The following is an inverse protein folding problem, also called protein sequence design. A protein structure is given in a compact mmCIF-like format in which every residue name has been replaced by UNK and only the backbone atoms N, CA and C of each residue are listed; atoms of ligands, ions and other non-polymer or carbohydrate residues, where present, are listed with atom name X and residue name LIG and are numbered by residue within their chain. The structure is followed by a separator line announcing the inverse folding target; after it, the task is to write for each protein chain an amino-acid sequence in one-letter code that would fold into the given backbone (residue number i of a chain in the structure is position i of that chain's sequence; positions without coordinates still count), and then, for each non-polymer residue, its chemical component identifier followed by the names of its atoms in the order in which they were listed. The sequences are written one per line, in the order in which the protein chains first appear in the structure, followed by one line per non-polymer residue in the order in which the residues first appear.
data_IF_028851611455
#
_entry.id   IF_028851611455
#
_cell.length_a   1.000
_cell.length_b   1.000
_cell.length_c   1.000
_cell.angle_alpha   90.00
_cell.angle_beta   90.00
_cell.angle_gamma   90.00
#
_symmetry.space_group_name_H-M   'P 1'
#
loop_
_entity.id
_entity.type
_entity.pdbx_description
1 polymer ?
#
# COMPACT_ATOMS: atom_id res chain seq x y z
N UNK A 1 6.63 -50.99 36.65
CA UNK A 1 6.78 -51.18 34.62
C UNK A 1 5.78 -49.95 34.19
N UNK A 2 4.75 -51.12 34.00
CA UNK A 2 3.50 -50.66 32.89
C UNK A 2 2.74 -49.45 33.84
N UNK A 3 2.35 -49.05 35.29
CA UNK A 3 1.78 -47.68 35.36
C UNK A 3 2.47 -46.24 34.80
N UNK A 4 3.54 -46.81 35.12
CA UNK A 4 4.58 -45.20 34.63
C UNK A 4 4.02 -44.84 33.40
N UNK A 5 4.15 -46.09 32.37
CA UNK A 5 3.99 -45.73 30.92
C UNK A 5 2.70 -45.65 30.87
N UNK A 6 1.75 -46.11 31.26
CA UNK A 6 0.06 -45.14 31.30
C UNK A 6 -0.12 -44.12 31.45
N UNK A 7 0.32 -43.61 32.85
CA UNK A 7 0.54 -42.18 33.16
C UNK A 7 1.60 -41.00 32.07
N UNK A 8 2.33 -41.46 31.54
CA UNK A 8 2.94 -41.11 30.58
C UNK A 8 2.34 -40.58 28.90
N UNK A 9 1.57 -41.57 29.33
CA UNK A 9 1.11 -41.40 27.86
C UNK A 9 -0.31 -40.90 27.83
N UNK A 10 -0.74 -40.79 28.59
CA UNK A 10 -2.23 -40.15 29.01
C UNK A 10 -2.14 -38.55 29.25
N UNK A 11 -0.55 -38.33 29.78
CA UNK A 11 -0.24 -36.94 29.79
C UNK A 11 0.21 -36.32 28.65
N UNK A 12 0.48 -37.20 27.81
CA UNK A 12 1.05 -36.59 26.63
C UNK A 12 -0.17 -36.85 25.20
N UNK A 13 -1.19 -37.31 26.11
CA UNK A 13 -2.71 -37.55 25.23
C UNK A 13 -3.53 -35.82 25.47
N UNK A 14 -3.60 -36.09 26.80
CA UNK A 14 -3.96 -34.77 27.39
C UNK A 14 -3.19 -33.51 26.77
N UNK A 15 -1.95 -33.34 26.73
CA UNK A 15 -1.30 -32.46 26.16
C UNK A 15 -1.63 -31.80 24.72
N UNK A 16 -2.01 -32.85 24.06
CA UNK A 16 -2.43 -32.89 22.56
C UNK A 16 -3.67 -32.50 22.22
N UNK A 17 -4.46 -32.88 23.17
CA UNK A 17 -6.00 -31.90 23.01
C UNK A 17 -6.21 -30.66 23.69
N UNK A 18 -5.29 -30.29 24.94
CA UNK A 18 -5.42 -28.96 25.16
C UNK A 18 -4.04 -27.77 24.07
N UNK A 19 -3.70 -28.31 23.29
CA UNK A 19 -3.11 -27.63 22.41
C UNK A 19 -3.82 -27.59 20.95
N UNK A 20 -4.55 -28.88 20.93
CA UNK A 20 -5.97 -28.58 20.20
C UNK A 20 -6.63 -27.46 20.44
N UNK A 21 -7.53 -27.77 21.23
CA UNK A 21 -8.26 -26.58 21.78
C UNK A 21 -8.16 -25.17 22.22
N UNK A 22 -6.85 -24.95 21.94
CA UNK A 22 -6.04 -23.37 22.19
C UNK A 22 -5.85 -23.12 20.80
N UNK A 23 -5.64 -24.09 19.94
CA UNK A 23 -5.28 -23.47 18.28
C UNK A 23 -6.93 -23.26 17.72
N UNK A 24 -7.66 -24.27 18.10
CA UNK A 24 -9.09 -24.62 17.72
C UNK A 24 -10.22 -22.77 18.11
N UNK A 25 -9.25 -22.22 19.19
CA UNK A 25 -10.38 -20.90 19.97
C UNK A 25 -9.28 -19.93 19.79
N UNK A 26 -7.95 -19.71 19.11
CA UNK A 26 -7.55 -19.31 18.60
C UNK A 26 -8.04 -18.55 17.11
N UNK A 27 -8.29 -19.12 16.22
CA UNK A 27 -8.86 -19.80 15.15
C UNK A 27 -9.83 -19.43 14.78
N UNK A 28 -11.04 -19.34 15.33
CA UNK A 28 -12.35 -19.10 15.80
C UNK A 28 -12.49 -17.47 15.87
N UNK A 29 -11.33 -16.53 16.90
CA UNK A 29 -11.04 -15.21 17.43
C UNK A 29 -10.52 -14.59 16.54
N UNK A 30 -9.69 -14.92 14.99
CA UNK A 30 -9.19 -14.62 13.99
C UNK A 30 -10.46 -13.67 12.90
N UNK A 31 -11.40 -14.25 12.66
CA UNK A 31 -12.63 -13.78 12.26
C UNK A 31 -13.94 -12.59 12.77
N UNK A 32 -13.53 -12.35 14.21
CA UNK A 32 -14.31 -11.25 14.29
C UNK A 32 -14.11 -10.25 14.22
N UNK A 33 -14.82 -9.58 13.01
CA UNK A 33 -14.53 -8.08 12.93
C UNK A 33 -14.96 -7.44 14.25
N UNK A 34 -14.30 -6.20 14.93
CA UNK A 34 -15.09 -5.49 15.90
C UNK A 34 -15.94 -4.97 15.60
N UNK A 35 -17.44 -5.10 16.20
CA UNK A 35 -18.11 -4.83 15.61
C UNK A 35 -18.02 -2.82 15.97
N UNK A 36 -18.23 -1.60 15.13
CA UNK A 36 -18.24 -0.81 15.23
C UNK A 36 -19.23 -0.16 16.27
N UNK A 37 -19.25 0.55 17.24
CA UNK A 37 -20.20 1.45 18.41
C UNK A 37 -21.09 2.13 16.87
N UNK A 38 -22.12 1.95 17.53
CA UNK A 38 -23.39 3.42 16.50
C UNK A 38 -22.66 4.73 16.27
N UNK A 39 -21.62 5.46 17.97
CA UNK A 39 -21.38 7.13 17.82
C UNK A 39 -20.10 6.57 17.08
N UNK A 40 -19.31 5.79 17.35
CA UNK A 40 -17.97 5.72 16.48
C UNK A 40 -18.38 5.68 14.67
N UNK A 41 -19.62 5.02 14.44
CA UNK A 41 -19.82 4.89 13.31
C UNK A 41 -20.54 6.25 12.36
N UNK A 42 -21.17 6.66 13.27
CA UNK A 42 -22.17 8.04 13.09
C UNK A 42 -21.42 9.16 12.66
N UNK A 43 -19.99 9.33 13.48
CA UNK A 43 -18.66 10.45 13.26
C UNK A 43 -18.30 9.73 12.40
N UNK A 44 -17.61 8.71 11.82
CA UNK A 44 -16.76 8.16 10.82
C UNK A 44 -17.91 8.32 9.71
N UNK A 45 -19.11 7.97 9.11
CA UNK A 45 -20.20 8.63 8.22
C UNK A 45 -19.89 9.65 7.89
N UNK A 46 -20.01 10.98 8.95
CA UNK A 46 -19.95 12.19 8.42
C UNK A 46 -18.72 12.16 7.48
N UNK A 47 -17.78 11.74 7.28
CA UNK A 47 -16.51 11.96 6.35
C UNK A 47 -17.16 11.56 4.89
N UNK A 48 -16.84 12.70 4.27
CA UNK A 48 -16.92 12.95 2.85
C UNK A 48 -16.57 11.50 2.00
N UNK A 49 -15.46 11.06 2.35
CA UNK A 49 -14.76 9.92 1.76
C UNK A 49 -14.56 8.59 2.48
N UNK A 50 -14.53 8.40 3.78
CA UNK A 50 -14.86 7.45 4.53
C UNK A 50 -15.97 7.16 4.46
N UNK A 51 -17.23 7.81 4.95
CA UNK A 51 -18.44 7.80 4.50
C UNK A 51 -19.28 6.44 3.57
N UNK A 52 -18.30 6.52 2.60
CA UNK A 52 -18.87 5.95 1.16
C UNK A 52 -18.52 4.39 1.66
N UNK A 53 -17.82 3.66 2.88
CA UNK A 53 -17.90 2.68 2.94
C UNK A 53 -18.51 2.13 3.72
N UNK A 54 -19.44 0.67 3.68
CA UNK A 54 -19.82 0.44 3.66
C UNK A 54 -19.72 0.08 5.45
N UNK A 55 -20.73 0.23 6.49
CA UNK A 55 -20.45 -0.39 7.91
C UNK A 55 -19.52 -1.26 8.18
N UNK A 56 -19.14 -2.01 8.10
CA UNK A 56 -18.53 -3.21 8.36
C UNK A 56 -16.81 -2.76 8.18
N UNK A 57 -17.00 -2.03 6.64
CA UNK A 57 -15.40 -1.87 6.62
C UNK A 57 -14.69 -0.19 6.84
N UNK A 58 -15.72 0.35 7.72
CA UNK A 58 -15.62 1.89 7.93
C UNK A 58 -14.43 2.42 8.32
N UNK A 59 -14.14 1.57 9.69
CA UNK A 59 -12.60 1.63 10.44
C UNK A 59 -11.89 1.14 9.65
N UNK A 60 -11.92 0.54 8.76
CA UNK A 60 -10.44 -0.12 8.04
C UNK A 60 -10.20 1.12 7.11
N UNK A 61 -11.21 1.48 6.47
CA UNK A 61 -10.94 2.76 5.42
C UNK A 61 -10.72 3.60 6.33
N UNK A 62 -10.88 4.47 7.58
CA UNK A 62 -10.66 5.54 8.00
C UNK A 62 -9.15 5.40 8.36
N UNK A 63 -8.59 3.86 8.72
CA UNK A 63 -7.31 3.18 8.72
C UNK A 63 -6.54 3.43 7.61
N UNK A 64 -6.74 3.71 6.97
CA UNK A 64 -6.14 3.08 5.35
C UNK A 64 -5.96 4.80 4.69
N UNK A 65 -6.97 5.46 4.94
CA UNK A 65 -6.96 7.25 4.34
C UNK A 65 -6.08 7.51 5.45
N UNK A 66 -5.72 7.85 6.82
CA UNK A 66 -4.73 8.06 7.88
C UNK A 66 -3.46 7.84 7.29
N UNK A 67 -3.02 6.45 7.26
CA UNK A 67 -1.93 5.91 6.29
C UNK A 67 -1.56 6.34 5.40
N UNK A 68 -2.34 6.50 4.27
CA UNK A 68 -1.89 6.84 3.08
C UNK A 68 -1.92 8.40 2.81
N UNK A 69 -2.38 9.46 3.75
CA UNK A 69 -1.86 10.56 4.00
C UNK A 69 -0.69 10.67 4.82
N UNK A 70 -0.03 9.92 6.06
CA UNK A 70 0.70 9.48 6.30
C UNK A 70 1.87 9.64 5.63
N UNK A 71 1.97 8.86 4.99
CA UNK A 71 2.45 8.90 3.22
C UNK A 71 3.25 9.91 2.86
N UNK A 72 2.45 10.99 2.03
CA UNK A 72 2.68 12.04 2.03
C UNK A 72 3.54 12.91 2.95
N UNK A 73 3.48 13.10 4.18
CA UNK A 73 3.79 13.83 5.54
C UNK A 73 5.12 13.19 5.91
N UNK A 74 5.19 12.25 6.17
CA UNK A 74 6.54 11.66 6.68
C UNK A 74 7.47 10.69 5.92
N UNK A 75 7.18 11.14 4.49
CA UNK A 75 8.19 10.42 3.77
C UNK A 75 9.55 10.88 4.14
N UNK A 76 10.61 10.46 3.10
CA UNK A 76 12.33 10.43 3.08
C UNK A 76 12.11 11.42 1.97
N UNK A 77 11.04 11.87 1.08
CA UNK A 77 10.86 12.82 -0.19
C UNK A 77 10.03 14.15 0.67
N UNK A 78 10.27 15.11 0.34
CA UNK A 78 9.82 16.45 0.75
C UNK A 78 8.48 16.59 0.35
N UNK A 79 7.66 16.70 0.65
CA UNK A 79 5.55 16.97 0.79
C UNK A 79 5.59 17.26 -0.56
N UNK A 80 6.20 18.47 -1.24
CA UNK A 80 6.26 18.81 -2.11
C UNK A 80 5.85 18.02 -3.13
N UNK A 81 6.78 17.30 -3.23
CA UNK A 81 7.48 16.06 -4.36
C UNK A 81 6.64 14.83 -4.32
N UNK A 82 6.41 14.92 -3.09
CA UNK A 82 5.46 13.96 -3.16
C UNK A 82 3.84 13.82 -3.73
N UNK A 83 3.42 15.17 -3.67
CA UNK A 83 1.89 15.38 -3.63
C UNK A 83 2.76 15.87 -5.70
N UNK A 84 3.35 16.13 -5.93
CA UNK A 84 3.39 16.06 -7.64
C UNK A 84 3.81 14.82 -8.09
N UNK A 85 4.29 14.17 -7.92
CA UNK A 85 4.25 12.63 -7.85
C UNK A 85 2.79 12.06 -7.79
N UNK A 86 2.01 12.02 -7.19
CA UNK A 86 1.12 11.67 -7.08
C UNK A 86 -0.17 12.54 -7.90
N UNK A 87 0.47 13.77 -8.16
CA UNK A 87 -0.38 14.64 -9.71
C UNK A 87 0.16 13.70 -10.85
N UNK A 88 1.07 13.28 -10.83
CA UNK A 88 1.96 12.76 -12.06
C UNK A 88 1.22 11.46 -12.29
N UNK A 89 1.40 10.62 -11.28
CA UNK A 89 0.29 8.97 -11.48
C UNK A 89 -1.04 9.39 -11.42
N UNK A 90 -1.73 10.35 -10.80
CA UNK A 90 -3.15 10.20 -10.83
C UNK A 90 -3.80 10.62 -12.60
N UNK A 91 -2.66 11.61 -13.23
CA UNK A 91 -3.11 11.92 -14.46
C UNK A 91 -2.67 10.62 -15.64
N UNK A 92 -1.84 9.70 -14.96
CA UNK A 92 -1.90 8.92 -16.08
C UNK A 92 -2.59 7.32 -16.06
N UNK A 93 -3.53 7.69 -14.64
CA UNK A 93 -4.47 6.61 -14.13
C UNK A 93 -5.76 7.00 -14.74
N UNK A 94 -5.95 8.41 -15.36
CA UNK A 94 -6.80 9.28 -15.58
C UNK A 94 -7.78 9.84 -14.38
N UNK A 95 -7.71 9.68 -13.00
CA UNK A 95 -8.14 9.69 -12.06
C UNK A 95 -8.44 11.41 -11.66
N UNK A 96 -9.58 11.83 -12.23
CA UNK A 96 -9.93 13.14 -11.90
C UNK A 96 -9.75 13.53 -10.56
N UNK A 97 -10.47 12.89 -9.75
CA UNK A 97 -10.62 13.14 -8.55
C UNK A 97 -9.63 13.19 -7.67
N UNK A 98 -8.18 12.13 -7.98
CA UNK A 98 -6.92 12.11 -7.48
C UNK A 98 -6.19 13.62 -8.07
N UNK A 99 -6.19 13.90 -9.62
CA UNK A 99 -5.77 14.66 -10.24
C UNK A 99 -5.80 16.08 -9.24
N UNK A 100 -7.31 16.26 -9.07
CA UNK A 100 -7.70 17.51 -8.76
C UNK A 100 -6.92 17.63 -7.41
N UNK A 101 -7.23 16.44 -6.23
CA UNK A 101 -6.74 16.48 -4.74
C UNK A 101 -5.42 16.54 -4.90
N UNK A 102 -4.62 16.12 -5.46
CA UNK A 102 -2.91 15.96 -5.29
C UNK A 102 -2.57 17.45 -5.68
N UNK A 103 -2.77 17.69 -6.82
CA UNK A 103 -2.74 19.90 -7.48
C UNK A 103 -2.94 20.33 -6.32
N UNK A 104 -4.14 20.21 -5.65
CA UNK A 104 -4.49 21.10 -4.73
C UNK A 104 -3.53 20.93 -3.38
N UNK A 105 -3.14 19.97 -3.17
CA UNK A 105 -1.85 19.53 -1.88
C UNK A 105 -1.17 19.91 -2.46
N UNK A 106 -0.47 19.70 -3.89
CA UNK A 106 1.03 20.35 -4.42
C UNK A 106 1.59 21.68 -4.20
N UNK A 107 0.34 22.54 -4.60
CA UNK A 107 0.26 23.87 -4.24
C UNK A 107 0.11 24.29 -2.87
N UNK A 108 -0.85 23.86 -2.36
CA UNK A 108 -0.53 24.17 -0.54
C UNK A 108 0.36 23.38 -0.23
N UNK A 109 1.13 22.91 -0.17
CA UNK A 109 2.85 22.62 -0.03
C UNK A 109 4.24 22.98 -1.07
N UNK A 110 3.82 24.01 -1.60
CA UNK A 110 4.44 25.14 -2.21
C UNK A 110 4.95 25.09 -3.75
N UNK A 111 4.25 23.93 -4.57
CA UNK A 111 4.61 24.18 -6.18
C UNK A 111 3.96 24.95 -6.52
N UNK A 112 4.81 25.46 -7.62
CA UNK A 112 4.30 26.48 -8.78
C UNK A 112 3.30 26.01 -9.92
N UNK A 113 3.23 26.94 -10.57
CA UNK A 113 3.01 26.23 -11.76
C UNK A 113 3.78 25.30 -12.57
N UNK A 114 5.12 25.75 -13.00
CA UNK A 114 5.90 25.18 -13.89
C UNK A 114 5.88 23.72 -13.14
N UNK A 115 5.89 23.55 -11.89
CA UNK A 115 6.22 21.64 -11.36
C UNK A 115 5.20 21.39 -11.79
N UNK A 116 3.92 21.92 -11.67
CA UNK A 116 2.51 21.13 -11.96
C UNK A 116 2.52 21.32 -13.54
N UNK A 117 2.88 21.89 -14.54
CA UNK A 117 3.20 21.65 -15.61
C UNK A 117 3.89 20.46 -15.92
N UNK A 118 5.17 20.38 -15.40
CA UNK A 118 6.28 19.71 -15.19
C UNK A 118 5.83 18.34 -15.28
N UNK A 119 4.69 17.73 -13.91
CA UNK A 119 4.18 16.78 -13.69
C UNK A 119 3.28 15.82 -14.47
N UNK A 120 2.47 16.92 -14.97
CA UNK A 120 1.48 16.45 -15.99
C UNK A 120 2.41 16.20 -17.04
N UNK A 121 2.93 16.92 -17.80
CA UNK A 121 4.12 16.55 -18.76
C UNK A 121 4.97 15.12 -19.06
N UNK A 122 5.48 14.94 -17.77
CA UNK A 122 6.09 13.42 -17.50
C UNK A 122 5.16 12.16 -17.44
N UNK A 123 4.11 12.47 -16.86
CA UNK A 123 2.92 11.77 -16.96
C UNK A 123 2.36 11.42 -18.22
N UNK A 124 2.40 12.11 -19.21
CA UNK A 124 1.84 12.05 -20.69
C UNK A 124 3.06 11.53 -21.54
N UNK A 125 4.29 11.79 -21.41
CA UNK A 125 5.54 11.02 -21.68
C UNK A 125 5.44 9.81 -21.40
N UNK A 126 5.61 9.55 -19.91
CA UNK A 126 4.83 7.86 -19.53
C UNK A 126 4.38 6.98 -20.40
N UNK A 127 3.38 7.65 -20.24
CA UNK A 127 2.05 7.04 -21.11
C UNK A 127 2.02 7.16 -22.82
N UNK A 128 2.93 7.59 -23.17
CA UNK A 128 3.24 7.72 -24.93
C UNK A 128 4.46 6.52 -25.07
N UNK A 129 5.29 6.87 -23.85
CA UNK A 129 6.85 5.45 -24.04
C UNK A 129 6.16 4.52 -24.06
N UNK A 130 5.30 4.07 -22.92
CA UNK A 130 4.73 2.83 -22.37
C UNK A 130 3.78 2.11 -23.51
N UNK A 131 2.51 3.20 -24.39
CA UNK A 131 2.37 2.45 -25.40
C UNK A 131 2.89 2.44 -26.95
N UNK A 132 4.23 3.48 -26.90
CA UNK A 132 5.23 3.12 -27.87
C UNK A 132 5.46 1.71 -27.58
N UNK A 133 6.26 1.21 -26.95
CA UNK A 133 6.86 -0.10 -26.66
C UNK A 133 6.00 -1.07 -26.50
N UNK A 134 4.77 -1.02 -25.67
CA UNK A 134 4.13 -2.00 -25.96
C UNK A 134 4.01 -2.39 -27.69
N UNK A 135 3.49 -1.19 -28.43
CA UNK A 135 2.82 -1.79 -29.67
C UNK A 135 3.75 -1.72 -30.77
N UNK A 136 5.10 -1.57 -30.57
CA UNK A 136 6.28 -1.69 -31.12
C UNK A 136 7.10 -3.15 -30.84
N UNK A 137 6.32 -3.72 -29.94
CA UNK A 137 6.80 -5.22 -29.30
C UNK A 137 8.23 -5.15 -28.60
N UNK A 138 8.66 -4.11 -28.29
CA UNK A 138 10.19 -4.09 -28.09
C UNK A 138 10.54 -5.05 -27.00
N UNK A 139 11.53 -5.90 -27.52
CA UNK A 139 12.19 -6.63 -26.43
C UNK A 139 12.38 -6.32 -24.93
N UNK A 140 11.88 -6.66 -23.78
CA UNK A 140 12.25 -5.92 -22.47
C UNK A 140 14.06 -6.42 -21.97
N UNK A 141 14.24 -7.65 -22.78
CA UNK A 141 15.89 -7.85 -22.28
C UNK A 141 16.74 -6.68 -23.34
N UNK A 142 16.39 -6.83 -24.62
CA UNK A 142 16.88 -5.80 -25.24
C UNK A 142 17.13 -4.53 -24.63
N UNK A 143 16.09 -3.90 -23.66
CA UNK A 143 15.83 -2.83 -23.58
C UNK A 143 17.09 -2.14 -22.29
N UNK A 144 16.24 -3.45 -21.46
CA UNK A 144 17.42 -3.49 -20.21
C UNK A 144 18.57 -3.42 -20.44
N UNK A 145 19.14 -4.07 -21.32
CA UNK A 145 20.89 -4.19 -21.85
C UNK A 145 21.18 -2.71 -22.39
N UNK A 146 20.19 -2.17 -23.12
CA UNK A 146 20.06 -1.03 -23.42
C UNK A 146 20.18 0.40 -22.38
N UNK A 147 19.97 0.01 -21.51
CA UNK A 147 19.26 1.39 -20.30
C UNK A 147 20.94 1.01 -19.54
N UNK A 148 21.25 -0.12 -19.15
CA UNK A 148 22.18 -1.00 -18.52
C UNK A 148 21.45 -1.05 -17.17
N UNK A 149 22.21 -1.80 -16.36
CA UNK A 149 21.67 -2.87 -15.07
C UNK A 149 21.59 -1.84 -13.55
N UNK A 150 21.64 -2.50 -12.90
CA UNK A 150 21.17 -1.23 -11.21
C UNK A 150 21.45 -2.63 -10.55
N UNK A 151 22.67 -2.30 -9.32
CA UNK A 151 22.73 -3.52 -8.14
C UNK A 151 22.12 -2.96 -7.10
N UNK A 152 21.71 -3.58 -5.96
CA UNK A 152 21.90 -3.32 -4.98
C UNK A 152 22.49 -4.41 -3.87
N UNK A 153 23.50 -3.69 -3.06
CA UNK A 153 24.58 -4.50 -2.13
C UNK A 153 23.73 -4.92 -1.04
N UNK A 154 24.07 -5.68 -0.36
CA UNK A 154 23.44 -6.08 1.19
C UNK A 154 23.46 -4.98 1.80
N UNK A 155 24.08 -3.82 2.23
CA UNK A 155 23.85 -2.47 2.97
C UNK A 155 23.03 -1.61 2.47
N UNK A 156 22.34 -2.23 1.18
CA UNK A 156 21.38 -1.01 0.77
C UNK A 156 22.11 -0.52 -0.23
N UNK A 157 22.97 0.34 -0.86
CA UNK A 157 23.81 1.02 -1.50
C UNK A 157 23.24 0.32 -3.28
N UNK A 158 23.32 1.58 -3.56
CA UNK A 158 22.55 1.88 -5.10
C UNK A 158 23.91 1.76 -6.09
N UNK A 159 23.90 0.84 -7.08
CA UNK A 159 25.16 1.15 -8.33
C UNK A 159 24.41 1.10 -9.73
N UNK A 160 25.15 1.84 -10.48
CA UNK A 160 24.49 1.52 -12.03
C UNK A 160 25.88 1.15 -12.59
N UNK A 161 25.63 -0.01 -13.79
CA UNK A 161 26.68 -0.49 -14.83
C UNK A 161 25.77 0.04 -15.83
N UNK A 162 27.03 1.35 -16.85
CA UNK A 162 26.44 1.80 -18.04
C UNK A 162 27.48 0.41 -18.97
N UNK A 163 27.17 0.04 -20.10
CA UNK A 163 27.12 -0.59 -20.89
C UNK A 163 28.29 -0.15 -21.88
#
# INVERSE_FOLDING_TARGET
MLKKNLILNLVKMLSKVIIFICISYSMTNLGVSQEISDVEYTKLKKHPIIGLSPKANIKASAGFLKGAMGLYKNSVIPEKYMWLMGLAASAAMKCEYCIHANKFNAVKAGANLEEIKTANQLAAQIAYLSTHFYASQMDLDKFKKMIGSMKIDKDGNISTTNQ
#
